data_IF_278598315951
#
_entry.id   IF_278598315951
#
_cell.length_a   1.000
_cell.length_b   1.000
_cell.length_c   1.000
_cell.angle_alpha   90.00
_cell.angle_beta   90.00
_cell.angle_gamma   90.00
#
_symmetry.space_group_name_H-M   'P 1'
#
loop_
_entity.id
_entity.type
_entity.pdbx_description
1 polymer ?
#
# COMPACT_ATOMS: atom_id res chain seq x y z
N UNK A 1 -8.36 38.24 17.83
CA UNK A 1 -9.09 36.76 18.35
C UNK A 1 -8.25 35.81 18.27
N UNK A 2 -7.64 35.42 19.36
CA UNK A 2 -7.02 33.83 19.54
C UNK A 2 -8.41 32.37 19.09
N UNK A 3 -8.32 32.07 17.95
CA UNK A 3 -9.11 30.89 17.92
C UNK A 3 -7.93 29.36 18.21
N UNK A 4 -8.66 28.87 18.89
CA UNK A 4 -8.33 27.82 20.05
C UNK A 4 -7.87 26.46 19.52
N UNK A 5 -6.91 25.90 20.05
CA UNK A 5 -6.40 24.33 19.84
C UNK A 5 -7.54 23.57 19.75
N UNK A 6 -7.67 22.85 18.33
CA UNK A 6 -7.95 21.57 18.54
C UNK A 6 -6.72 20.48 18.76
N UNK A 7 -6.91 19.58 19.76
CA UNK A 7 -6.30 18.84 19.89
C UNK A 7 -6.58 17.46 19.19
N UNK A 8 -6.11 17.35 17.98
CA UNK A 8 -6.21 16.24 17.01
C UNK A 8 -5.05 16.89 15.78
N UNK A 9 -3.82 16.54 15.26
CA UNK A 9 -3.02 16.86 14.52
C UNK A 9 -3.75 16.01 12.89
N UNK A 10 -4.88 17.01 12.70
CA UNK A 10 -5.45 16.85 10.96
C UNK A 10 -4.22 17.21 10.47
N UNK A 11 -3.15 16.45 10.08
CA UNK A 11 -2.26 16.77 8.85
C UNK A 11 -3.32 16.87 7.73
N UNK A 12 -3.36 18.44 7.33
CA UNK A 12 -4.10 19.17 5.93
C UNK A 12 -3.76 17.88 5.07
N UNK A 13 -4.56 17.46 4.01
CA UNK A 13 -4.18 16.70 3.64
C UNK A 13 -3.88 17.32 2.21
N UNK A 14 -2.51 17.14 1.70
CA UNK A 14 -1.81 17.55 0.31
C UNK A 14 -1.59 19.18 0.19
N UNK A 15 -0.69 19.35 1.34
CA UNK A 15 -0.09 20.64 1.52
C UNK A 15 1.41 20.20 1.86
N UNK A 16 1.83 19.46 2.42
CA UNK A 16 3.08 19.19 3.22
C UNK A 16 4.17 18.03 2.30
N UNK A 17 5.09 18.47 1.48
CA UNK A 17 5.97 17.74 0.79
C UNK A 17 6.44 15.70 1.18
N UNK A 18 5.62 15.24 1.34
CA UNK A 18 5.81 14.13 1.66
C UNK A 18 4.71 13.00 1.21
N UNK A 19 3.86 13.38 0.65
CA UNK A 19 3.02 12.21 0.30
C UNK A 19 3.40 11.52 -0.84
N UNK A 20 3.40 10.11 -1.09
CA UNK A 20 3.85 9.88 -2.03
C UNK A 20 2.87 9.85 -3.71
N UNK A 21 3.53 9.92 -4.44
CA UNK A 21 2.59 10.13 -5.92
C UNK A 21 2.22 8.85 -6.32
N UNK A 22 2.49 7.75 -5.86
CA UNK A 22 1.87 6.39 -6.05
C UNK A 22 2.26 5.80 -4.63
N UNK A 23 1.33 4.50 -4.56
CA UNK A 23 1.28 3.34 -3.52
C UNK A 23 1.42 1.79 -4.37
N UNK A 24 2.66 1.06 -4.22
CA UNK A 24 2.39 -0.30 -4.54
C UNK A 24 1.35 -1.32 -4.24
N UNK A 25 0.60 -1.35 -4.54
CA UNK A 25 -1.06 -2.06 -3.83
C UNK A 25 -0.28 -3.74 -4.46
N UNK A 26 0.39 -4.40 -5.20
CA UNK A 26 0.75 -5.44 -5.44
C UNK A 26 1.76 -6.10 -6.64
N UNK A 27 2.40 -6.99 -6.49
CA UNK A 27 3.45 -7.66 -7.90
C UNK A 27 2.90 -8.74 -8.08
N UNK A 28 2.95 -9.09 -9.42
CA UNK A 28 2.58 -9.84 -10.59
C UNK A 28 3.90 -10.61 -11.05
N UNK A 29 3.44 -12.07 -11.30
CA UNK A 29 4.55 -13.26 -11.43
C UNK A 29 3.96 -13.40 -12.73
N UNK A 30 4.72 -14.62 -13.38
CA UNK A 30 4.50 -15.53 -14.37
C UNK A 30 3.39 -15.73 -14.16
N UNK A 31 1.95 -15.88 -15.25
CA UNK A 31 0.83 -16.34 -14.78
C UNK A 31 0.03 -15.79 -14.13
N UNK A 32 -0.15 -14.44 -13.78
CA UNK A 32 -0.79 -13.58 -12.69
C UNK A 32 -1.96 -13.03 -13.69
N UNK A 33 -2.99 -12.79 -13.64
CA UNK A 33 -4.06 -11.85 -14.00
C UNK A 33 -4.52 -10.52 -13.36
N UNK A 34 -4.31 -9.82 -14.38
CA UNK A 34 -4.54 -8.43 -13.76
C UNK A 34 -5.82 -8.21 -14.39
N UNK A 35 -6.40 -7.52 -14.13
CA UNK A 35 -7.57 -6.05 -14.59
C UNK A 35 -9.26 -7.36 -14.87
N UNK A 36 -8.86 -8.41 -14.60
CA UNK A 36 -10.40 -9.71 -14.99
C UNK A 36 -11.32 -8.94 -13.99
N UNK A 37 -11.38 -8.34 -12.63
CA UNK A 37 -12.43 -8.17 -12.02
C UNK A 37 -13.32 -7.28 -12.89
N UNK A 38 -12.68 -6.07 -14.12
CA UNK A 38 -13.69 -5.44 -14.40
C UNK A 38 -14.44 -6.14 -15.91
N UNK A 39 -14.36 -7.12 -15.82
CA UNK A 39 -15.56 -8.01 -16.82
C UNK A 39 -16.39 -8.58 -15.97
N UNK A 40 -16.82 -8.47 -14.85
CA UNK A 40 -18.11 -8.79 -13.84
C UNK A 40 -18.85 -7.72 -13.33
N UNK A 41 -20.14 -7.93 -13.60
CA UNK A 41 -21.15 -7.17 -13.86
C UNK A 41 -21.02 -6.36 -12.38
N UNK A 42 -20.88 -4.83 -12.38
CA UNK A 42 -21.31 -3.90 -11.50
C UNK A 42 -19.84 -3.72 -10.56
N UNK A 43 -18.70 -4.52 -11.20
CA UNK A 43 -17.98 -3.64 -10.59
C UNK A 43 -16.94 -2.50 -11.21
N UNK A 44 -17.45 -1.62 -10.60
CA UNK A 44 -16.21 -0.16 -10.46
C UNK A 44 -15.13 -0.56 -10.72
N UNK A 45 -14.20 0.24 -11.66
CA UNK A 45 -12.76 0.39 -12.02
C UNK A 45 -11.79 1.19 -11.03
N UNK A 46 -11.50 0.25 -10.38
CA UNK A 46 -10.52 1.23 -9.53
C UNK A 46 -9.35 2.03 -10.38
N UNK A 47 -8.80 2.86 -10.00
CA UNK A 47 -7.57 3.92 -10.74
C UNK A 47 -6.22 3.28 -9.92
N UNK A 48 -6.31 2.05 -10.74
CA UNK A 48 -5.07 1.52 -10.43
C UNK A 48 -4.23 1.67 -11.68
N UNK A 49 -2.49 1.33 -11.97
CA UNK A 49 -1.80 1.46 -12.72
C UNK A 49 -0.74 0.62 -13.32
N UNK A 50 -1.14 -0.52 -14.18
CA UNK A 50 0.25 -1.86 -14.32
C UNK A 50 1.71 -1.14 -14.76
N UNK A 51 2.86 -1.47 -14.11
CA UNK A 51 3.69 -0.48 -14.73
C UNK A 51 4.62 -1.88 -14.58
N UNK A 52 5.31 -2.02 -16.27
CA UNK A 52 5.61 -3.35 -16.86
C UNK A 52 7.39 -3.03 -16.99
N UNK A 53 8.47 -3.97 -16.23
CA UNK A 53 9.66 -4.10 -16.25
C UNK A 53 10.23 -4.89 -17.18
N UNK A 54 9.48 -5.41 -18.35
CA UNK A 54 9.95 -5.84 -19.69
C UNK A 54 9.37 -7.33 -19.89
N UNK A 55 8.07 -7.31 -19.30
CA UNK A 55 7.32 -8.51 -18.87
C UNK A 55 6.41 -8.12 -20.30
N UNK A 56 5.84 -9.37 -20.91
CA UNK A 56 5.68 -9.89 -21.90
C UNK A 56 4.03 -10.65 -21.53
N UNK A 57 2.80 -10.00 -21.62
CA UNK A 57 1.19 -10.18 -21.42
C UNK A 57 0.19 -10.64 -22.63
N UNK A 58 -0.77 -12.00 -22.31
CA UNK A 58 -1.29 -11.72 -23.39
C UNK A 58 -2.39 -10.93 -22.90
N UNK A 59 -3.32 -10.33 -23.99
CA UNK A 59 -4.12 -9.67 -23.71
C UNK A 59 -5.57 -9.83 -24.68
N UNK A 60 -6.52 -10.07 -23.82
CA UNK A 60 -8.13 -10.64 -23.82
C UNK A 60 -9.15 -9.57 -23.97
N UNK A 61 -9.30 -9.31 -25.45
CA UNK A 61 -10.81 -8.04 -25.59
C UNK A 61 -11.17 -8.66 -24.79
N UNK A 62 -12.05 -7.45 -23.91
CA UNK A 62 -13.56 -7.90 -23.20
C UNK A 62 -14.78 -7.90 -23.85
N UNK A 63 -15.01 -7.43 -25.08
CA UNK A 63 -16.37 -7.84 -25.75
C UNK A 63 -16.13 -9.22 -26.03
N UNK A 64 -14.75 -9.28 -26.43
CA UNK A 64 -15.01 -11.04 -26.58
C UNK A 64 -15.16 -12.23 -25.63
N UNK A 65 -14.40 -11.75 -24.14
CA UNK A 65 -14.42 -12.39 -22.97
C UNK A 65 -15.87 -12.54 -22.66
N UNK A 66 -16.63 -11.28 -23.07
CA UNK A 66 -18.19 -11.22 -22.37
C UNK A 66 -19.03 -11.77 -23.29
N UNK A 67 -18.59 -12.39 -24.23
CA UNK A 67 -19.68 -13.16 -25.32
C UNK A 67 -19.59 -14.65 -25.16
N UNK A 68 -18.87 -14.97 -24.64
CA UNK A 68 -18.09 -16.61 -24.33
C UNK A 68 -18.00 -17.15 -22.78
N UNK A 69 -18.23 -15.70 -22.20
CA UNK A 69 -17.91 -16.27 -20.45
C UNK A 69 -19.57 -16.31 -19.98
N UNK A 70 -19.99 -16.95 -19.15
CA UNK A 70 -21.00 -17.49 -18.73
C UNK A 70 -21.34 -17.06 -17.65
N UNK A 71 -22.13 -17.22 -16.77
CA UNK A 71 -22.58 -16.41 -15.58
C UNK A 71 -21.63 -17.80 -14.27
N UNK A 72 -21.22 -18.55 -14.42
CA UNK A 72 -20.42 -19.69 -13.39
C UNK A 72 -19.10 -19.19 -14.05
N UNK A 73 -18.86 -18.49 -14.85
CA UNK A 73 -16.99 -18.09 -15.03
C UNK A 73 -17.15 -16.64 -14.12
N UNK A 74 -17.86 -15.85 -14.67
CA UNK A 74 -18.44 -14.71 -13.30
C UNK A 74 -18.42 -15.02 -11.75
N UNK A 75 -18.61 -16.09 -11.64
CA UNK A 75 -19.03 -16.32 -9.93
C UNK A 75 -17.40 -17.14 -9.74
N UNK A 76 -17.01 -17.75 -10.27
CA UNK A 76 -15.49 -17.87 -10.04
C UNK A 76 -14.42 -17.14 -10.32
N UNK A 77 -14.20 -15.86 -11.09
CA UNK A 77 -13.81 -14.73 -11.07
C UNK A 77 -14.07 -13.69 -9.48
N UNK A 78 -15.38 -13.73 -9.15
CA UNK A 78 -15.79 -12.94 -7.66
C UNK A 78 -14.83 -14.01 -6.76
N UNK A 79 -14.88 -15.16 -6.69
CA UNK A 79 -14.15 -16.11 -5.51
C UNK A 79 -13.07 -15.75 -5.56
N UNK A 80 -11.91 -15.85 -6.64
CA UNK A 80 -10.64 -15.77 -6.82
C UNK A 80 -10.14 -14.95 -6.67
N UNK A 81 -10.49 -13.44 -7.35
CA UNK A 81 -10.12 -12.12 -7.05
C UNK A 81 -10.87 -11.74 -6.11
N UNK A 82 -9.93 -10.70 -5.16
CA UNK A 82 -10.22 -9.44 -4.30
C UNK A 82 -10.01 -8.06 -5.25
N UNK A 83 -11.08 -7.42 -5.02
CA UNK A 83 -10.82 -5.50 -5.56
C UNK A 83 -9.50 -5.34 -5.23
N UNK A 84 -8.98 -4.64 -5.60
CA UNK A 84 -7.97 -3.32 -5.16
C UNK A 84 -8.66 -2.63 -4.03
N UNK A 85 -7.48 -2.69 -2.65
CA UNK A 85 -7.75 -1.49 -2.25
C UNK A 85 -7.97 -0.54 -2.02
N UNK A 86 -8.87 0.45 -1.85
CA UNK A 86 -9.07 2.26 -1.74
C UNK A 86 -8.42 2.83 -1.83
N UNK A 87 -8.07 4.20 -2.25
CA UNK A 87 -7.42 5.33 -1.96
C UNK A 87 -7.20 5.54 -0.49
N UNK A 88 -7.96 5.37 0.04
CA UNK A 88 -8.15 5.72 1.44
C UNK A 88 -7.54 4.50 2.76
N UNK A 89 -7.92 3.46 2.46
CA UNK A 89 -7.40 2.17 2.70
C UNK A 89 -5.61 2.09 2.34
N UNK A 90 -5.45 2.53 1.32
CA UNK A 90 -3.70 2.50 1.09
C UNK A 90 -2.90 3.79 1.77
N UNK A 91 -3.64 4.89 2.03
CA UNK A 91 -3.34 5.84 2.84
C UNK A 91 -3.21 5.49 4.53
N UNK A 92 -4.41 4.71 4.96
CA UNK A 92 -4.13 4.63 6.30
C UNK A 92 -2.99 3.68 6.87
N UNK A 93 -2.52 2.59 5.46
CA UNK A 93 -1.66 1.40 5.99
C UNK A 93 -0.14 2.09 5.41
N UNK A 94 -0.23 3.07 4.29
CA UNK A 94 1.01 3.95 4.64
C UNK A 94 1.64 4.44 5.67
N UNK A 95 0.47 5.35 6.71
CA UNK A 95 0.51 6.10 7.52
C UNK A 95 0.74 5.39 8.61
N UNK A 96 0.34 3.90 8.70
CA UNK A 96 0.70 3.05 9.47
C UNK A 96 2.23 2.80 9.42
N UNK A 97 2.12 2.01 8.26
CA UNK A 97 4.05 1.82 8.04
C UNK A 97 4.94 3.09 8.26
N UNK A 98 4.73 4.21 7.92
CA UNK A 98 5.14 4.99 8.12
C UNK A 98 6.15 5.19 9.87
N UNK A 99 4.61 5.22 10.11
CA UNK A 99 4.94 5.43 11.99
C UNK A 99 5.53 4.29 12.16
N UNK A 100 5.52 2.98 12.21
CA UNK A 100 6.05 1.36 12.42
C UNK A 100 7.64 2.16 11.80
N UNK A 101 8.29 2.41 10.90
CA UNK A 101 9.34 2.55 10.66
C UNK A 101 10.56 3.71 11.71
N UNK A 102 9.27 4.87 11.52
CA UNK A 102 9.80 6.12 12.52
C UNK A 102 10.04 5.00 13.52
N UNK A 103 9.01 4.88 14.61
CA UNK A 103 9.37 3.82 15.80
C UNK A 103 10.51 3.32 16.03
N UNK A 104 10.35 2.33 14.96
CA UNK A 104 11.86 1.11 15.09
C UNK A 104 12.92 2.16 14.80
N UNK A 105 13.30 3.21 14.07
CA UNK A 105 14.33 3.88 13.94
C UNK A 105 14.75 4.24 15.80
N UNK A 106 13.86 4.84 16.16
CA UNK A 106 14.16 5.96 17.37
C UNK A 106 14.57 5.00 18.74
N UNK A 107 14.03 3.57 18.66
CA UNK A 107 14.34 2.45 19.23
C UNK A 107 15.73 1.94 19.07
N UNK A 108 15.62 1.69 17.85
CA UNK A 108 17.19 1.12 17.71
C UNK A 108 18.54 2.49 18.13
N UNK A 109 17.93 3.42 17.93
CA UNK A 109 18.72 4.79 18.51
C UNK A 109 19.32 4.77 19.91
N UNK A 110 17.91 4.60 20.46
CA UNK A 110 17.74 4.77 21.78
C UNK A 110 18.57 3.72 22.55
N UNK A 111 18.52 2.08 21.96
CA UNK A 111 18.85 0.85 22.38
C UNK A 111 20.49 1.22 22.17
N UNK A 112 20.95 1.25 20.83
CA UNK A 112 22.77 1.47 21.16
C UNK A 112 22.98 2.98 21.66
N UNK A 113 22.56 3.63 22.18
CA UNK A 113 22.85 4.91 22.60
C UNK A 113 23.56 4.27 24.05
N UNK A 114 22.07 3.34 24.87
CA UNK A 114 22.08 2.83 26.24
C UNK A 114 23.45 1.61 25.84
N UNK A 115 23.42 1.15 25.22
CA UNK A 115 24.71 -0.30 25.06
C UNK A 115 26.05 0.77 25.01
N UNK A 116 26.29 1.61 24.46
CA UNK A 116 27.25 2.65 24.60
C UNK A 116 27.47 3.07 25.44
N UNK A 117 26.68 3.92 26.24
CA UNK A 117 26.57 4.13 27.60
C UNK A 117 27.28 3.03 29.27
N UNK A 118 26.54 2.01 28.53
CA UNK A 118 27.07 0.38 29.14
C UNK A 118 28.44 0.00 28.94
N UNK A 119 28.93 0.53 27.70
CA UNK A 119 30.46 -0.02 27.44
C UNK A 119 31.19 1.19 28.31
N UNK A 120 30.79 2.40 27.96
CA UNK A 120 31.90 3.36 28.44
C UNK A 120 32.47 3.42 30.51
N UNK A 121 30.80 3.38 30.89
CA UNK A 121 31.01 2.59 32.67
C UNK A 121 32.03 1.24 32.94
N UNK A 122 31.73 0.77 32.09
CA UNK A 122 32.53 -0.80 32.23
C UNK A 122 34.76 -0.32 32.15
N UNK A 123 34.55 0.49 31.25
CA UNK A 123 36.17 0.95 30.99
C UNK A 123 36.92 1.80 32.47
N UNK A 124 36.37 2.31 33.23
CA UNK A 124 37.10 3.14 34.33
C UNK A 124 37.14 2.17 35.45
N UNK A 125 38.34 1.85 35.60
CA UNK A 125 39.47 0.91 36.28
C UNK A 125 39.30 1.27 37.66
N UNK A 126 38.89 0.89 38.97
CA UNK A 126 38.84 0.95 40.26
C UNK A 126 40.42 1.69 40.67
#
# INVERSE_FOLDING_TARGET
MLATSGLNGYIQRGTELDVPYCVRVAELEAGDVFGILTVTPGYQEDSVSLVSQGAEAIKVSKSFFLKYADERVFTQIEMRYEPYPSQDECLDDLDLTDQWQRYKKFELQQTLQKVEEKAQLKEIPS
#
